data_IF_529748029555
#
_entry.id   IF_529748029555
#
_cell.length_a   1.000
_cell.length_b   1.000
_cell.length_c   1.000
_cell.angle_alpha   90.00
_cell.angle_beta   90.00
_cell.angle_gamma   90.00
#
_symmetry.space_group_name_H-M   'P 1'
#
loop_
_entity.id
_entity.type
_entity.pdbx_description
1 polymer ?
#
# COMPACT_ATOMS: atom_id res chain seq x y z
N UNK A 1 -69.66 41.69 -49.17
CA UNK A 1 -68.43 42.54 -49.10
C UNK A 1 -67.40 42.26 -48.07
N UNK A 2 -66.22 42.17 -48.18
CA UNK A 2 -64.56 42.83 -47.93
C UNK A 2 -64.42 42.90 -46.73
N UNK A 3 -63.73 41.82 -45.89
CA UNK A 3 -62.21 42.36 -46.59
C UNK A 3 -61.14 41.31 -45.43
N UNK A 4 -60.47 40.89 -46.26
CA UNK A 4 -59.11 40.04 -45.85
C UNK A 4 -58.42 41.17 -45.50
N UNK A 5 -57.83 41.33 -44.27
CA UNK A 5 -56.73 41.44 -43.64
C UNK A 5 -55.69 40.79 -42.71
N UNK A 6 -54.35 40.83 -43.84
CA UNK A 6 -53.47 39.84 -43.24
C UNK A 6 -53.04 40.66 -41.95
N UNK A 7 -52.34 39.90 -40.99
CA UNK A 7 -51.38 40.02 -40.06
C UNK A 7 -50.16 38.62 -40.04
N UNK A 8 -49.74 38.98 -40.79
CA UNK A 8 -48.51 38.03 -40.83
C UNK A 8 -47.91 38.30 -39.35
N UNK A 9 -48.20 37.34 -38.48
CA UNK A 9 -47.36 37.49 -37.16
C UNK A 9 -46.04 36.70 -36.83
N UNK A 10 -45.01 36.64 -37.50
CA UNK A 10 -43.49 35.94 -37.00
C UNK A 10 -43.48 35.32 -36.20
N UNK A 11 -42.74 33.95 -36.96
CA UNK A 11 -41.91 32.82 -36.22
C UNK A 11 -40.97 33.48 -35.36
N UNK A 12 -41.38 33.71 -33.96
CA UNK A 12 -40.40 33.95 -32.93
C UNK A 12 -40.34 32.75 -32.34
N UNK A 13 -39.65 31.84 -33.03
CA UNK A 13 -38.94 30.35 -32.00
C UNK A 13 -37.30 31.17 -31.54
N UNK A 14 -37.58 31.58 -30.55
CA UNK A 14 -36.59 31.75 -29.94
C UNK A 14 -36.51 30.67 -29.17
N UNK A 15 -35.98 29.90 -29.93
CA UNK A 15 -35.33 28.46 -29.33
C UNK A 15 -33.84 28.80 -28.69
N UNK A 16 -33.98 29.32 -27.42
CA UNK A 16 -32.72 29.34 -26.77
C UNK A 16 -32.25 27.83 -26.24
N UNK A 17 -31.50 27.83 -27.54
CA UNK A 17 -30.44 27.06 -27.70
C UNK A 17 -30.05 27.69 -26.92
N UNK A 18 -29.66 27.79 -25.58
CA UNK A 18 -28.45 28.29 -24.62
C UNK A 18 -27.45 26.79 -24.94
N UNK A 19 -26.61 26.63 -25.78
CA UNK A 19 -25.47 26.01 -25.90
C UNK A 19 -24.87 26.26 -24.32
N UNK A 20 -24.70 25.49 -23.44
CA UNK A 20 -23.78 25.44 -22.41
C UNK A 20 -23.12 24.98 -22.65
N UNK A 21 -22.18 26.03 -23.46
CA UNK A 21 -20.68 25.38 -23.36
C UNK A 21 -20.30 25.11 -22.04
N UNK A 22 -19.87 23.43 -22.01
CA UNK A 22 -19.48 23.12 -20.94
C UNK A 22 -18.10 23.40 -20.85
N UNK A 23 -18.00 24.48 -20.04
CA UNK A 23 -16.41 24.59 -18.86
C UNK A 23 -15.79 23.64 -18.39
N UNK A 24 -14.89 23.03 -19.44
CA UNK A 24 -13.86 21.83 -19.13
C UNK A 24 -13.46 21.65 -17.32
N UNK A 25 -14.22 20.64 -16.94
CA UNK A 25 -14.21 20.47 -15.57
C UNK A 25 -12.64 20.44 -15.34
N UNK A 26 -12.48 21.13 -13.73
CA UNK A 26 -10.97 21.17 -13.50
C UNK A 26 -10.35 19.89 -12.94
N UNK A 27 -9.06 19.82 -13.17
CA UNK A 27 -8.35 18.75 -13.69
C UNK A 27 -8.40 18.10 -12.07
N UNK A 28 -7.92 16.56 -11.84
CA UNK A 28 -8.19 16.26 -10.63
C UNK A 28 -6.85 16.64 -10.27
N UNK A 29 -7.50 16.30 -8.89
CA UNK A 29 -6.00 16.14 -7.70
C UNK A 29 -5.41 15.27 -7.33
N UNK A 30 -4.14 14.81 -7.56
CA UNK A 30 -3.38 14.08 -7.41
C UNK A 30 -2.27 13.73 -5.62
N UNK A 31 -2.22 12.90 -5.12
CA UNK A 31 -1.15 12.63 -4.23
C UNK A 31 -0.59 11.43 -4.18
N UNK A 32 0.98 11.33 -4.08
CA UNK A 32 1.75 10.56 -4.43
C UNK A 32 2.04 9.36 -2.98
N UNK A 33 1.61 8.26 -3.05
CA UNK A 33 1.91 7.20 -2.39
C UNK A 33 3.27 6.64 -2.31
N UNK A 34 4.33 6.65 -1.54
CA UNK A 34 5.74 6.08 -1.34
C UNK A 34 5.49 4.83 -0.45
N UNK A 35 6.53 3.62 -1.50
CA UNK A 35 6.14 2.36 -0.55
C UNK A 35 7.34 2.15 -0.55
N UNK A 36 7.63 1.59 0.88
CA UNK A 36 9.39 0.91 0.99
C UNK A 36 9.07 0.05 1.79
N UNK A 37 9.83 -1.30 1.59
CA UNK A 37 10.13 -2.30 2.45
C UNK A 37 12.02 -2.64 3.39
N UNK A 38 11.52 -2.47 5.12
CA UNK A 38 12.49 -2.57 5.96
C UNK A 38 12.83 -3.69 6.61
N UNK A 39 13.98 -4.36 6.22
CA UNK A 39 14.58 -4.15 5.74
C UNK A 39 14.39 -4.55 4.17
N UNK A 40 14.97 -3.66 3.04
CA UNK A 40 14.96 -3.76 1.75
C UNK A 40 14.78 -5.56 1.40
N UNK A 41 15.96 -6.24 2.40
CA UNK A 41 15.75 -7.77 1.93
C UNK A 41 15.10 -8.58 2.33
N UNK A 42 13.67 -8.16 3.17
CA UNK A 42 12.91 -8.38 4.20
C UNK A 42 11.77 -8.79 3.50
N UNK A 43 11.62 -8.33 2.20
CA UNK A 43 10.35 -8.69 1.25
C UNK A 43 10.11 -7.36 0.19
N UNK A 44 8.83 -7.48 -0.35
CA UNK A 44 8.20 -6.26 -1.54
C UNK A 44 6.97 -6.26 -0.41
N UNK A 45 6.67 -4.43 -1.25
CA UNK A 45 5.45 -3.87 -1.34
C UNK A 45 4.82 -3.63 -2.41
N UNK A 46 3.24 -3.80 -2.47
CA UNK A 46 2.56 -3.83 -3.41
C UNK A 46 1.23 -2.89 -3.20
N UNK A 47 0.50 -2.38 -4.17
CA UNK A 47 1.68 -1.35 -4.99
C UNK A 47 3.13 -0.56 -4.95
N UNK A 48 3.62 -0.85 -6.08
CA UNK A 48 5.09 0.43 -5.63
C UNK A 48 4.46 1.37 -5.61
N UNK A 49 5.51 2.58 -5.52
CA UNK A 49 5.06 3.82 -5.49
C UNK A 49 4.35 4.49 -6.82
N UNK A 50 3.39 5.27 -5.96
CA UNK A 50 2.72 6.05 -7.51
C UNK A 50 1.78 7.01 -7.00
N UNK A 51 0.84 7.37 -7.82
CA UNK A 51 -0.06 8.91 -7.76
C UNK A 51 -1.55 8.30 -8.00
N UNK A 52 -2.21 9.06 -6.81
CA UNK A 52 -3.85 8.40 -7.10
C UNK A 52 -4.29 9.74 -6.38
N UNK A 53 -5.61 9.72 -7.51
CA UNK A 53 -6.52 10.78 -6.65
C UNK A 53 -7.09 11.16 -5.21
N UNK A 54 -7.16 12.25 -5.30
CA UNK A 54 -7.87 12.96 -3.45
C UNK A 54 -8.84 12.06 -3.24
N UNK A 55 -8.75 11.42 -2.48
CA UNK A 55 -9.80 10.69 -1.39
C UNK A 55 -9.81 9.23 -1.16
N UNK A 56 -9.47 8.38 -3.08
CA UNK A 56 -9.10 7.16 -3.48
C UNK A 56 -8.75 6.59 -2.30
N UNK A 57 -9.01 4.97 -2.07
CA UNK A 57 -8.51 4.38 -0.99
C UNK A 57 -7.54 3.03 -1.53
N UNK A 58 -6.36 3.22 -1.22
CA UNK A 58 -5.64 2.40 -2.03
C UNK A 58 -5.21 0.93 -1.23
N UNK A 59 -5.76 -0.32 -1.55
CA UNK A 59 -5.13 -1.36 -1.06
C UNK A 59 -3.45 -1.93 -0.93
N UNK A 60 -2.56 -1.54 0.37
CA UNK A 60 -1.22 -2.28 -0.41
C UNK A 60 -1.23 -3.46 0.68
N UNK A 61 -0.20 -4.12 -0.12
CA UNK A 61 0.21 -5.81 0.47
C UNK A 61 1.69 -6.06 0.77
N UNK A 62 1.78 -6.30 1.60
CA UNK A 62 3.58 -6.51 2.05
C UNK A 62 3.63 -8.28 1.80
N UNK A 63 4.68 -8.65 1.26
CA UNK A 63 5.14 -9.82 0.74
C UNK A 63 6.28 -10.06 1.42
N UNK A 64 6.89 -10.77 2.36
CA UNK A 64 7.70 -11.72 3.41
C UNK A 64 8.98 -12.17 1.88
N UNK A 65 10.04 -12.01 2.19
CA UNK A 65 11.09 -13.32 1.52
C UNK A 65 11.39 -14.41 2.30
N UNK A 66 11.66 -15.19 1.62
CA UNK A 66 11.88 -16.63 2.44
C UNK A 66 12.11 -17.07 3.92
N UNK A 67 13.16 -15.79 4.81
CA UNK A 67 13.44 -15.82 5.91
C UNK A 67 12.97 -14.39 6.71
N UNK A 68 11.78 -14.38 6.43
CA UNK A 68 11.28 -13.04 7.06
C UNK A 68 9.69 -13.11 6.77
N UNK A 69 9.51 -12.62 8.01
CA UNK A 69 7.43 -12.08 8.67
C UNK A 69 7.51 -10.82 8.68
N UNK A 70 6.46 -10.20 7.72
CA UNK A 70 5.95 -9.16 7.81
C UNK A 70 5.82 -9.16 9.00
N UNK A 71 5.75 -7.74 10.24
CA UNK A 71 5.72 -7.26 11.66
C UNK A 71 5.11 -6.67 11.82
N UNK A 72 5.26 -5.50 10.65
CA UNK A 72 4.50 -3.88 11.12
C UNK A 72 4.59 -3.11 9.52
N UNK A 73 3.47 -2.28 10.20
CA UNK A 73 3.18 -0.96 8.53
C UNK A 73 3.53 0.18 9.29
N UNK A 74 4.53 1.31 8.84
CA UNK A 74 4.70 2.74 9.29
C UNK A 74 4.31 3.42 8.62
N UNK A 75 3.41 4.02 9.19
CA UNK A 75 2.83 5.43 8.05
C UNK A 75 1.29 4.66 7.54
N UNK A 76 1.19 3.50 8.00
CA UNK A 76 -0.49 2.74 7.69
C UNK A 76 -0.78 2.73 9.16
N UNK A 77 -2.31 2.52 8.70
CA UNK A 77 -3.24 1.85 10.01
C UNK A 77 -3.65 0.19 9.34
N UNK A 78 -3.24 -0.76 10.90
CA UNK A 78 -3.78 -2.23 10.27
C UNK A 78 -2.44 -2.54 10.71
N UNK A 79 -2.94 -3.85 10.99
CA UNK A 79 -2.16 -5.25 11.84
C UNK A 79 -1.56 -6.29 10.82
N UNK A 80 -2.33 -6.24 9.87
CA UNK A 80 -2.58 -7.73 8.94
C UNK A 80 -1.11 -7.09 7.76
N UNK A 81 -0.86 -7.88 7.18
CA UNK A 81 0.27 -7.90 5.71
C UNK A 81 -0.24 -7.07 4.69
N UNK A 82 -1.85 -6.81 4.55
CA UNK A 82 -2.75 -6.28 3.79
C UNK A 82 -2.77 -5.31 4.08
N UNK A 83 -3.61 -4.19 3.75
CA UNK A 83 -4.06 -2.99 4.58
C UNK A 83 -4.27 -1.58 3.45
N UNK A 84 -5.29 -0.83 3.77
CA UNK A 84 -5.68 0.21 2.76
C UNK A 84 -5.20 1.74 3.34
N UNK A 85 -4.74 2.34 2.49
CA UNK A 85 -4.99 3.80 2.91
C UNK A 85 -5.43 5.13 1.97
N UNK A 86 -5.76 5.86 2.26
CA UNK A 86 -6.48 7.11 2.11
C UNK A 86 -5.97 8.12 1.63
N UNK A 87 -6.21 8.52 0.39
CA UNK A 87 -4.99 9.85 -0.21
C UNK A 87 -5.58 10.93 0.07
N UNK A 88 -5.34 11.32 1.10
CA UNK A 88 -6.08 12.64 1.45
C UNK A 88 -4.60 13.64 1.23
N UNK A 89 -3.23 13.07 1.27
CA UNK A 89 -2.25 13.59 1.56
C UNK A 89 -0.68 13.07 0.52
N UNK A 90 0.26 13.26 0.49
CA UNK A 90 1.20 12.63 0.02
C UNK A 90 1.71 12.00 1.07
N UNK A 91 2.13 10.99 0.65
CA UNK A 91 2.12 9.70 1.96
C UNK A 91 3.20 8.51 1.74
N UNK A 92 4.08 8.29 3.34
CA UNK A 92 4.86 7.51 2.77
C UNK A 92 4.56 6.34 3.74
N UNK A 93 4.68 4.71 3.01
CA UNK A 93 3.96 3.73 3.91
C UNK A 93 5.69 2.44 3.67
N UNK A 94 5.78 2.49 4.68
CA UNK A 94 6.97 1.13 4.90
C UNK A 94 6.43 0.00 5.96
N UNK A 95 6.56 -1.09 4.75
CA UNK A 95 6.71 -2.91 5.25
C UNK A 95 8.05 -2.83 6.21
N UNK A 96 7.84 -3.41 7.70
CA UNK A 96 8.80 -3.57 8.35
C UNK A 96 8.93 -4.98 8.84
N UNK A 97 10.03 -5.92 8.34
CA UNK A 97 9.69 -7.19 7.98
C UNK A 97 11.43 -7.96 9.34
N UNK A 98 11.00 -9.02 10.21
CA UNK A 98 11.67 -9.41 11.10
C UNK A 98 11.91 -10.93 10.61
N UNK A 99 13.59 -11.28 10.50
CA UNK A 99 13.98 -12.91 10.06
C UNK A 99 13.17 -13.39 11.02
N UNK A 100 12.58 -14.65 10.49
CA UNK A 100 12.07 -16.33 11.24
C UNK A 100 13.04 -16.45 12.37
N UNK A 101 12.74 -16.52 13.26
CA UNK A 101 13.11 -17.55 14.29
C UNK A 101 13.12 -18.90 14.31
N UNK A 102 13.98 -19.89 14.73
CA UNK A 102 14.19 -21.36 14.58
C UNK A 102 14.63 -21.89 15.77
N UNK A 103 14.07 -22.55 16.75
CA UNK A 103 14.31 -22.97 18.11
C UNK A 103 15.56 -24.29 17.82
N UNK A 104 16.76 -23.98 18.36
CA UNK A 104 17.06 -25.19 18.80
C UNK A 104 16.86 -26.36 19.88
N UNK A 105 16.38 -27.75 19.63
CA UNK A 105 16.45 -28.26 20.58
C UNK A 105 17.44 -29.61 20.38
N UNK A 106 18.50 -29.87 21.95
CA UNK A 106 19.09 -30.67 22.27
C UNK A 106 18.94 -31.60 22.98
N UNK A 107 19.26 -32.47 22.84
CA UNK A 107 18.82 -33.76 23.83
C UNK A 107 20.49 -34.59 23.95
N UNK A 108 20.22 -34.71 24.88
CA UNK A 108 22.36 -35.68 25.24
C UNK A 108 21.38 -36.86 26.11
N UNK A 109 21.53 -37.81 25.53
CA UNK A 109 21.76 -39.13 25.99
C UNK A 109 22.90 -40.06 26.46
N UNK A 110 22.97 -40.42 27.96
CA UNK A 110 24.34 -40.66 28.87
C UNK A 110 24.83 -39.49 29.41
N UNK A 111 25.87 -39.42 29.86
CA UNK A 111 26.17 -38.76 31.13
C UNK A 111 27.28 -37.40 30.18
N UNK A 112 27.56 -37.36 29.28
CA UNK A 112 27.97 -36.34 27.80
C UNK A 112 27.25 -34.78 28.75
N UNK A 113 28.31 -33.96 28.43
CA UNK A 113 27.75 -32.41 28.30
C UNK A 113 27.59 -31.59 26.63
N UNK A 114 27.00 -30.77 26.71
CA UNK A 114 27.01 -30.11 25.86
C UNK A 114 27.25 -28.30 25.53
N UNK A 115 28.23 -28.04 25.39
CA UNK A 115 28.38 -26.70 25.83
C UNK A 115 28.02 -25.54 24.59
N UNK A 116 26.82 -24.83 24.65
CA UNK A 116 26.55 -24.27 23.19
C UNK A 116 27.13 -22.94 23.48
N UNK A 117 28.22 -22.27 21.80
CA UNK A 117 29.14 -21.23 21.86
C UNK A 117 28.48 -20.97 20.12
N UNK A 118 27.68 -19.13 20.60
CA UNK A 118 27.07 -18.69 19.59
C UNK A 118 28.40 -17.72 18.78
N UNK A 119 28.56 -18.79 17.28
CA UNK A 119 29.75 -18.17 17.00
C UNK A 119 29.91 -17.10 15.65
N UNK A 120 28.32 -16.80 16.05
CA UNK A 120 28.10 -15.74 15.14
C UNK A 120 26.85 -14.71 15.66
N UNK A 121 26.54 -13.62 15.82
CA UNK A 121 25.02 -13.27 16.52
C UNK A 121 23.85 -13.51 16.31
N UNK A 122 23.06 -14.08 17.71
CA UNK A 122 21.77 -14.21 17.87
C UNK A 122 21.50 -14.85 19.71
N UNK A 123 22.10 -14.08 20.32
CA UNK A 123 21.77 -14.67 22.04
C UNK A 123 20.60 -14.63 22.28
N UNK A 124 20.03 -15.81 22.26
CA UNK A 124 18.88 -16.75 22.97
C UNK A 124 18.90 -17.89 22.22
N UNK A 125 18.45 -19.16 22.67
CA UNK A 125 18.05 -19.96 22.18
C UNK A 125 17.38 -20.45 21.13
N UNK A 126 16.85 -19.09 20.63
CA UNK A 126 15.94 -18.92 19.21
C UNK A 126 17.30 -18.42 18.67
N UNK A 127 17.44 -18.68 17.43
CA UNK A 127 18.31 -18.69 16.16
C UNK A 127 17.78 -17.52 14.94
N UNK A 128 18.59 -16.15 14.72
CA UNK A 128 17.61 -16.11 13.44
C UNK A 128 18.20 -16.77 12.63
N UNK A 129 17.41 -16.65 11.25
CA UNK A 129 17.56 -17.58 9.83
C UNK A 129 19.00 -17.03 9.26
N UNK A 130 19.38 -18.09 8.72
CA UNK A 130 20.97 -17.99 8.51
C UNK A 130 22.27 -18.29 9.63
N UNK A 131 22.09 -18.52 10.74
CA UNK A 131 22.80 -18.89 11.67
C UNK A 131 23.49 -20.18 11.75
N UNK A 132 24.83 -19.64 11.76
CA UNK A 132 25.88 -21.45 11.60
C UNK A 132 26.09 -21.81 13.78
N UNK A 133 25.80 -22.74 13.91
CA UNK A 133 26.27 -23.19 15.39
C UNK A 133 27.42 -24.47 15.31
N UNK A 134 28.05 -24.00 16.46
CA UNK A 134 29.06 -25.01 16.78
C UNK A 134 28.87 -25.96 17.84
N UNK A 135 28.74 -27.41 18.07
CA UNK A 135 28.15 -27.81 18.90
C UNK A 135 29.32 -28.63 19.59
#
# INVERSE_FOLDING_TARGET
>A
MRKFLLLLSVLFVVSCSSSAEEEPAPPPVKYTLTTAANPTAGGTVAPTTGQYTEGATVSITATPAGEYLFSSWTGATGTTATTSVVMNSNKTVTANFVKKKYPLTITVEGEGTVAEKVIKQGVATDYNSGTVVEL
#
